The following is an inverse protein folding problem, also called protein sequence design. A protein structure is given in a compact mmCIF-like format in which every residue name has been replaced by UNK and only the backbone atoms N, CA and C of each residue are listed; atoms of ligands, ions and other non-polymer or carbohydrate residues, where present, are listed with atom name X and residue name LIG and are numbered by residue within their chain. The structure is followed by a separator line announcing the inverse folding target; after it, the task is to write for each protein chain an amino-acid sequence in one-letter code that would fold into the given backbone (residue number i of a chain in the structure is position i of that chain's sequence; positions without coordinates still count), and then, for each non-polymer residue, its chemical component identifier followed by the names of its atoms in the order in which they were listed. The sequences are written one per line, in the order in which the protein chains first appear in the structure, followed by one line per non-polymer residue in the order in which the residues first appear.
data_IF_765517543542
#
_entry.id   IF_765517543542
#
_cell.length_a   1.000
_cell.length_b   1.000
_cell.length_c   1.000
_cell.angle_alpha   90.00
_cell.angle_beta   90.00
_cell.angle_gamma   90.00
#
_symmetry.space_group_name_H-M   'P 1'
#
loop_
_entity.id
_entity.type
_entity.pdbx_description
1 polymer ?
#
# COMPACT_ATOMS: atom_id res chain seq x y z
N UNK A 1 -37.12 5.76 -4.99
CA UNK A 1 -36.40 7.07 -5.11
C UNK A 1 -35.59 7.21 -6.27
N UNK A 2 -35.62 8.79 -6.76
CA UNK A 2 -34.80 8.73 -7.60
C UNK A 2 -33.05 9.36 -7.65
N UNK A 3 -32.46 8.65 -8.33
CA UNK A 3 -30.66 8.72 -8.20
C UNK A 3 -30.55 9.15 -9.48
N UNK A 4 -29.58 10.22 -9.56
CA UNK A 4 -28.85 10.72 -10.16
C UNK A 4 -27.17 10.57 -10.09
N UNK A 5 -26.96 10.03 -11.05
CA UNK A 5 -25.88 9.78 -11.59
C UNK A 5 -24.65 10.31 -12.69
N UNK A 6 -23.96 10.88 -12.86
CA UNK A 6 -22.83 11.74 -13.72
C UNK A 6 -21.61 10.35 -14.46
N UNK A 7 -21.66 10.13 -15.61
CA UNK A 7 -20.77 9.45 -16.10
C UNK A 7 -19.31 10.48 -16.08
N UNK A 8 -17.91 9.36 -15.45
CA UNK A 8 -16.46 10.21 -15.61
C UNK A 8 -15.86 10.46 -16.27
N UNK A 9 -16.67 10.11 -17.46
CA UNK A 9 -16.50 11.07 -18.79
C UNK A 9 -16.67 11.99 -19.45
N UNK A 10 -17.59 12.71 -18.65
CA UNK A 10 -18.61 13.83 -18.57
C UNK A 10 -19.57 14.06 -19.72
N UNK A 11 -20.10 12.69 -19.24
CA UNK A 11 -21.73 12.78 -20.13
C UNK A 11 -22.61 13.14 -19.27
N UNK A 12 -23.85 13.17 -19.86
CA UNK A 12 -25.29 14.16 -19.39
C UNK A 12 -25.51 13.67 -18.24
N UNK A 13 -25.92 14.19 -17.07
CA UNK A 13 -26.76 13.46 -15.82
C UNK A 13 -27.96 12.43 -16.28
N UNK A 14 -27.50 10.77 -15.91
CA UNK A 14 -28.90 10.01 -16.01
C UNK A 14 -29.24 10.08 -14.69
N UNK A 15 -30.32 10.00 -14.80
CA UNK A 15 -31.35 9.99 -13.91
C UNK A 15 -32.51 8.32 -13.67
N UNK A 16 -32.60 7.38 -12.48
CA UNK A 16 -33.16 6.17 -12.43
C UNK A 16 -33.90 6.07 -11.17
N UNK A 17 -34.80 5.64 -11.52
CA UNK A 17 -35.77 5.15 -10.41
C UNK A 17 -35.37 3.97 -9.96
N UNK A 18 -35.01 3.95 -8.16
CA UNK A 18 -35.16 2.80 -8.01
C UNK A 18 -35.12 2.56 -6.18
N UNK A 19 -35.59 1.25 -5.88
CA UNK A 19 -36.11 1.13 -4.48
C UNK A 19 -34.99 1.16 -3.47
N UNK A 20 -32.96 0.85 -3.95
CA UNK A 20 -32.46 0.82 -2.94
C UNK A 20 -30.88 1.71 -3.80
N UNK A 21 -30.42 2.07 -2.77
CA UNK A 21 -29.15 2.21 -3.48
C UNK A 21 -27.74 1.78 -2.73
N UNK A 22 -26.52 0.81 -3.39
CA UNK A 22 -25.35 0.45 -2.86
C UNK A 22 -24.34 1.55 -3.20
N UNK A 23 -23.75 2.16 -1.96
CA UNK A 23 -22.32 2.64 -2.63
C UNK A 23 -21.10 1.71 -2.35
N UNK A 24 -21.09 1.15 -3.37
CA UNK A 24 -19.76 0.65 -3.56
C UNK A 24 -18.64 1.51 -3.71
N UNK A 25 -18.38 2.55 -3.39
CA UNK A 25 -16.80 3.72 -3.82
C UNK A 25 -15.74 3.49 -3.34
N UNK A 26 -15.53 2.19 -2.69
CA UNK A 26 -14.82 1.78 -2.08
C UNK A 26 -14.06 2.59 -0.60
N UNK A 27 -12.81 1.92 -0.29
CA UNK A 27 -12.38 2.59 1.08
C UNK A 27 -11.49 3.13 1.56
N UNK A 28 -10.52 4.44 2.16
CA UNK A 28 -10.01 4.72 2.45
C UNK A 28 -9.08 4.38 3.84
N UNK A 29 -7.80 4.48 4.22
CA UNK A 29 -7.66 4.44 5.40
C UNK A 29 -7.55 5.56 6.19
N UNK A 30 -7.90 5.43 7.53
CA UNK A 30 -7.51 5.94 8.57
C UNK A 30 -6.36 6.38 8.61
N UNK A 31 -5.80 7.80 8.29
CA UNK A 31 -4.65 8.34 8.73
C UNK A 31 -4.26 8.74 9.76
N UNK A 32 -5.67 9.04 10.42
CA UNK A 32 -5.08 9.57 11.97
C UNK A 32 -4.11 10.74 11.88
N UNK A 33 -3.28 10.83 12.84
CA UNK A 33 -2.54 12.17 12.83
C UNK A 33 -1.24 11.74 12.34
N UNK A 34 -0.96 10.64 11.49
CA UNK A 34 0.55 10.73 10.43
C UNK A 34 0.31 11.81 9.11
N UNK A 35 -0.37 12.71 8.66
CA UNK A 35 0.26 13.85 8.09
C UNK A 35 0.17 15.37 8.91
N UNK A 36 -0.29 14.82 10.39
CA UNK A 36 -0.05 16.16 11.13
C UNK A 36 1.96 15.54 12.43
N UNK A 37 1.95 14.37 11.93
CA UNK A 37 3.65 13.95 11.86
C UNK A 37 5.05 13.92 10.67
N UNK A 38 3.78 14.41 9.70
CA UNK A 38 4.58 15.11 8.37
C UNK A 38 4.86 14.10 7.11
N UNK A 39 3.97 12.13 7.42
CA UNK A 39 3.55 11.83 6.59
C UNK A 39 2.73 11.96 4.96
N UNK A 40 3.61 11.90 4.08
CA UNK A 40 2.99 12.79 2.33
C UNK A 40 1.90 11.41 2.39
N UNK A 41 1.02 11.96 1.30
CA UNK A 41 -0.29 10.78 0.78
C UNK A 41 -0.27 11.31 -0.09
N UNK A 42 -0.67 10.05 -1.27
CA UNK A 42 -0.81 10.89 -2.93
C UNK A 42 -2.45 9.53 -3.19
N UNK A 43 -2.80 10.26 -4.39
CA UNK A 43 -3.98 9.58 -5.10
C UNK A 43 -5.15 9.83 -4.21
N UNK A 44 -5.98 9.82 -5.05
CA UNK A 44 -7.61 9.75 -4.02
C UNK A 44 -7.60 9.34 -3.02
N UNK A 45 -7.42 7.74 -2.98
CA UNK A 45 -7.42 6.98 -1.44
C UNK A 45 -6.45 7.95 -0.35
N UNK A 46 -5.80 8.49 -0.79
CA UNK A 46 -4.57 9.26 0.22
C UNK A 46 -3.76 8.06 0.85
N UNK A 47 -2.73 7.11 -0.30
CA UNK A 47 -2.04 6.51 0.63
C UNK A 47 -0.76 7.06 1.05
N UNK A 48 -0.22 6.36 2.18
CA UNK A 48 0.85 7.47 2.75
C UNK A 48 1.95 6.74 1.28
N UNK A 49 2.98 8.02 0.89
CA UNK A 49 4.21 7.54 0.61
C UNK A 49 5.05 6.76 1.02
N UNK A 50 5.73 5.51 0.93
CA UNK A 50 6.33 4.49 1.45
C UNK A 50 7.67 4.57 0.24
N UNK A 51 8.46 4.05 0.75
CA UNK A 51 10.07 3.40 0.61
C UNK A 51 9.57 2.19 -0.14
N UNK A 52 10.16 1.05 -0.86
CA UNK A 52 9.88 0.18 -1.08
C UNK A 52 10.44 -1.14 0.33
N UNK A 53 10.81 -0.54 1.33
CA UNK A 53 10.36 -1.51 2.54
C UNK A 53 9.64 -0.91 3.51
N UNK A 54 8.43 -0.24 2.67
CA UNK A 54 6.96 -0.77 3.90
C UNK A 54 7.29 1.06 4.48
N UNK A 55 8.12 1.64 4.57
CA UNK A 55 8.59 2.87 5.83
C UNK A 55 8.04 3.84 4.87
N UNK A 56 7.51 4.78 5.75
CA UNK A 56 7.38 6.44 5.56
C UNK A 56 8.75 6.93 4.98
N UNK A 57 7.97 7.78 3.49
CA UNK A 57 9.21 8.23 2.65
C UNK A 57 9.46 9.43 3.47
N UNK A 58 8.97 10.27 4.37
CA UNK A 58 9.07 11.56 4.78
C UNK A 58 9.73 11.09 6.43
N UNK A 59 8.99 10.67 7.41
CA UNK A 59 9.22 10.60 8.49
C UNK A 59 9.36 8.86 8.86
N UNK A 60 11.19 8.69 9.08
CA UNK A 60 11.79 7.46 9.69
C UNK A 60 11.28 6.87 10.50
N UNK A 61 11.13 5.85 10.80
CA UNK A 61 10.84 4.73 11.75
C UNK A 61 9.11 4.40 12.13
N UNK A 62 8.16 5.00 10.70
CA UNK A 62 7.01 4.81 10.67
C UNK A 62 6.85 4.13 9.26
N UNK A 63 6.17 2.63 9.81
CA UNK A 63 6.12 1.41 9.16
C UNK A 63 4.85 1.09 8.70
N UNK A 64 4.41 0.52 7.91
CA UNK A 64 3.20 0.15 7.30
C UNK A 64 2.80 -1.11 6.72
N UNK A 65 1.79 -1.94 7.48
CA UNK A 65 1.65 -3.57 7.11
C UNK A 65 -0.01 -3.57 6.90
N UNK A 66 -0.03 -4.64 6.03
CA UNK A 66 -1.33 -4.85 5.61
C UNK A 66 -1.60 -3.97 4.13
N UNK A 67 -3.04 -4.05 3.73
CA UNK A 67 -3.22 -3.30 2.29
C UNK A 67 -3.18 -2.09 2.29
N UNK A 68 -2.47 -1.26 3.58
CA UNK A 68 -1.95 -0.16 3.67
C UNK A 68 -0.90 -0.19 2.68
N UNK A 69 0.03 -1.22 2.70
CA UNK A 69 1.34 -1.40 2.34
C UNK A 69 1.25 -1.24 0.29
N UNK A 70 0.20 -1.17 0.02
CA UNK A 70 0.00 -0.99 -1.84
C UNK A 70 0.54 0.09 -1.94
N UNK A 71 0.46 1.44 -1.11
CA UNK A 71 1.27 2.80 -0.99
C UNK A 71 2.49 2.27 -1.72
N UNK A 72 3.34 0.78 -1.61
CA UNK A 72 5.10 0.52 -2.09
C UNK A 72 4.60 0.27 -3.48
N UNK A 73 4.34 0.69 -4.55
CA UNK A 73 3.66 0.92 -6.28
C UNK A 73 5.26 -0.24 -6.75
N UNK A 74 5.88 -0.13 -5.67
CA UNK A 74 7.09 -1.42 -6.81
C UNK A 74 7.47 -0.83 -8.32
N UNK A 75 7.30 -2.24 -9.06
CA UNK A 75 7.63 -2.06 -10.53
C UNK A 75 6.64 -1.36 -11.55
N UNK A 76 5.42 -1.36 -10.94
CA UNK A 76 4.01 -0.69 -11.24
C UNK A 76 4.64 0.07 -13.14
N UNK A 77 5.67 0.75 -12.78
CA UNK A 77 5.85 2.30 -13.97
C UNK A 77 5.96 0.96 -15.07
N UNK A 78 7.01 -0.01 -14.99
CA UNK A 78 7.50 -0.68 -16.16
C UNK A 78 6.29 -2.23 -16.00
N UNK A 79 5.17 -2.16 -15.51
CA UNK A 79 3.98 -3.25 -16.34
C UNK A 79 3.86 -4.03 -14.84
N UNK A 80 4.48 -4.13 -14.14
CA UNK A 80 4.71 -5.01 -12.63
C UNK A 80 4.26 -4.64 -11.89
N UNK A 81 3.02 -4.64 -11.08
CA UNK A 81 2.19 -4.41 -10.05
C UNK A 81 2.95 -4.51 -8.58
N UNK A 82 2.97 -3.73 -7.52
CA UNK A 82 3.51 -5.03 -6.22
C UNK A 82 1.86 -5.47 -5.53
N UNK A 83 2.22 -6.38 -5.03
CA UNK A 83 0.90 -7.58 -4.68
C UNK A 83 0.79 -6.91 -3.25
N UNK A 84 1.41 -6.37 -2.73
CA UNK A 84 1.05 -5.40 -1.37
C UNK A 84 0.13 -5.29 -0.37
N UNK A 85 -0.92 -4.66 -1.48
CA UNK A 85 -2.08 -4.53 -0.98
C UNK A 85 -2.77 -5.99 -0.87
N UNK A 86 -2.67 -7.15 -1.52
CA UNK A 86 -3.46 -7.95 -1.29
C UNK A 86 -3.22 -9.21 -0.30
N UNK A 87 -3.62 -9.75 0.56
CA UNK A 87 -3.80 -10.55 1.73
C UNK A 87 -2.61 -11.65 1.30
N UNK A 88 -2.21 -12.03 0.03
CA UNK A 88 -1.77 -13.15 -0.23
C UNK A 88 0.07 -12.35 -0.41
N UNK A 89 -0.10 -11.22 -0.59
CA UNK A 89 1.46 -10.23 -0.46
C UNK A 89 1.59 -9.48 0.87
N UNK A 90 0.77 -8.67 1.33
CA UNK A 90 0.75 -8.27 2.53
C UNK A 90 1.08 -9.42 3.75
N UNK A 91 1.37 -10.05 4.04
CA UNK A 91 1.93 -11.51 5.09
C UNK A 91 3.07 -11.76 4.81
N UNK A 92 3.63 -11.93 3.58
CA UNK A 92 5.07 -12.13 3.36
C UNK A 92 5.93 -10.63 3.83
N UNK A 93 5.04 -9.82 3.16
CA UNK A 93 5.72 -8.68 3.39
C UNK A 93 5.91 -7.93 4.87
N UNK A 94 5.04 -8.40 5.57
CA UNK A 94 4.67 -7.86 7.13
C UNK A 94 6.02 -9.14 7.66
N UNK A 95 6.14 -10.55 7.11
CA UNK A 95 7.32 -10.70 7.56
C UNK A 95 8.93 -10.27 7.15
N UNK A 96 9.19 -9.72 6.38
CA UNK A 96 10.32 -9.12 6.12
C UNK A 96 10.03 -7.83 6.68
N UNK A 97 9.21 -7.00 6.80
CA UNK A 97 8.85 -5.76 7.73
C UNK A 97 9.44 -5.85 8.63
N UNK A 98 9.17 -7.07 9.73
CA UNK A 98 9.80 -7.62 10.73
C UNK A 98 11.33 -7.75 11.23
N UNK A 99 11.74 -8.44 9.90
CA UNK A 99 13.05 -8.76 10.30
C UNK A 99 13.95 -7.39 9.76
N UNK A 100 13.19 -6.02 9.02
CA UNK A 100 13.85 -5.13 8.75
C UNK A 100 13.56 -4.09 10.10
N UNK A 101 12.91 -4.29 10.88
CA UNK A 101 12.75 -3.66 11.71
C UNK A 101 13.68 -3.79 13.36
N UNK A 102 13.60 -5.01 13.03
CA UNK A 102 14.96 -5.60 14.03
C UNK A 102 15.75 -5.41 13.64
N UNK A 103 16.28 -6.06 12.71
CA UNK A 103 17.60 -5.58 11.97
C UNK A 103 18.43 -3.99 12.43
N UNK A 104 17.43 -2.80 12.16
CA UNK A 104 17.18 -1.70 12.65
C UNK A 104 17.82 -1.40 13.37
N UNK A 105 17.25 -2.73 14.75
CA UNK A 105 17.52 -2.33 16.35
C UNK A 105 18.21 -2.65 16.48
N UNK A 106 19.47 -3.53 15.82
CA UNK A 106 20.57 -4.42 16.16
C UNK A 106 20.53 -5.79 16.25
N UNK A 107 19.22 -6.53 15.91
CA UNK A 107 19.00 -7.73 16.06
C UNK A 107 19.29 -8.47 15.07
N UNK A 108 19.96 -9.55 14.97
CA UNK A 108 21.00 -10.52 13.99
C UNK A 108 19.83 -10.90 13.39
N UNK A 109 20.15 -11.34 12.29
CA UNK A 109 19.26 -12.13 11.26
C UNK A 109 19.04 -13.25 11.40
N UNK A 110 18.34 -13.99 11.52
CA UNK A 110 18.36 -15.48 11.73
C UNK A 110 18.72 -16.01 10.44
N UNK A 111 18.41 -15.80 9.43
CA UNK A 111 19.61 -16.53 7.98
C UNK A 111 20.76 -15.71 8.25
N UNK A 112 21.57 -17.14 7.69
CA UNK A 112 23.11 -17.03 7.94
C UNK A 112 23.55 -16.42 6.06
N UNK A 113 24.55 -15.56 6.11
CA UNK A 113 24.51 -14.81 5.20
C UNK A 113 25.15 -15.78 4.27
N UNK A 114 25.09 -16.37 2.83
CA UNK A 114 25.81 -16.93 1.88
C UNK A 114 26.62 -16.25 0.95
N UNK A 115 28.16 -16.77 1.61
CA UNK A 115 28.89 -16.03 -0.01
C UNK A 115 28.78 -16.30 -0.66
N UNK A 116 29.01 -14.82 -1.60
CA UNK A 116 28.60 -14.90 -3.24
C UNK A 116 29.39 -16.03 -3.85
N UNK A 117 30.67 -16.60 -3.22
CA UNK A 117 31.40 -17.92 -3.52
C UNK A 117 31.02 -19.27 -3.68
N UNK A 118 29.80 -19.26 -2.82
CA UNK A 118 29.37 -20.16 -3.00
C UNK A 118 27.94 -20.60 -3.22
N UNK A 119 27.78 -19.63 -4.62
CA UNK A 119 26.40 -19.58 -5.26
C UNK A 119 27.12 -20.65 -6.42
N UNK A 120 26.10 -21.21 -6.91
CA UNK A 120 26.09 -22.28 -8.35
C UNK A 120 25.03 -21.76 -9.51
N UNK A 121 25.86 -21.73 -10.27
CA UNK A 121 25.35 -20.94 -11.53
C UNK A 121 23.98 -21.52 -11.07
N UNK A 122 22.68 -21.24 -12.38
CA UNK A 122 21.40 -21.66 -12.46
C UNK A 122 21.84 -22.12 -14.07
#
# INVERSE_FOLDING_TARGET
MIVRTRPSDGGDDLAFEVDAVISATGFVCPLLDLPGLGVSTFGASRLPVQTPWWESADVPGIHFAGTIGQGAKGLQRHGMPSNSGAVHGARYNARLLAQRVAAGLGSASPHPAVPAASLIDF
#
